data_IF_403893803857
#
_entry.id   IF_403893803857
#
_cell.length_a   1.000
_cell.length_b   1.000
_cell.length_c   1.000
_cell.angle_alpha   90.00
_cell.angle_beta   90.00
_cell.angle_gamma   90.00
#
_symmetry.space_group_name_H-M   'P 1'
#
loop_
_entity.id
_entity.type
_entity.pdbx_description
1 polymer ?
#
# COMPACT_ATOMS: atom_id res chain seq x y z
N UNK A 1 45.67 -29.85 -19.52
CA UNK A 1 45.17 -31.11 -18.18
C UNK A 1 45.59 -30.11 -17.55
N UNK A 2 44.90 -29.12 -17.00
CA UNK A 2 44.62 -28.21 -15.25
C UNK A 2 43.92 -28.73 -14.23
N UNK A 3 45.23 -29.21 -13.47
CA UNK A 3 44.77 -29.25 -12.14
C UNK A 3 44.36 -28.06 -11.02
N UNK A 4 43.57 -28.44 -10.05
CA UNK A 4 42.97 -27.90 -8.88
C UNK A 4 43.62 -27.16 -8.38
N UNK A 5 43.22 -26.42 -7.70
CA UNK A 5 43.17 -26.08 -6.46
C UNK A 5 42.28 -25.34 -5.82
N UNK A 6 41.71 -25.15 -4.04
CA UNK A 6 41.12 -25.22 -3.83
C UNK A 6 41.32 -24.04 -2.27
N UNK A 7 40.18 -23.43 -2.21
CA UNK A 7 39.71 -22.53 -0.82
C UNK A 7 41.38 -21.70 -0.14
N UNK A 8 40.83 -20.92 0.74
CA UNK A 8 41.20 -20.21 1.36
C UNK A 8 39.70 -18.85 2.33
N UNK A 9 39.88 -19.18 3.12
CA UNK A 9 38.48 -18.72 4.02
C UNK A 9 39.76 -17.50 4.66
N UNK A 10 38.84 -16.40 4.76
CA UNK A 10 39.29 -15.14 5.45
C UNK A 10 38.22 -14.67 6.54
N UNK A 11 37.87 -15.35 7.58
CA UNK A 11 36.98 -14.59 8.70
C UNK A 11 37.65 -13.63 9.76
N UNK A 12 37.22 -12.10 8.85
CA UNK A 12 37.88 -11.14 10.06
C UNK A 12 36.92 -10.37 10.34
N UNK A 13 35.81 -10.38 11.25
CA UNK A 13 34.83 -9.65 11.83
C UNK A 13 35.25 -8.28 12.90
N UNK A 14 35.05 -7.51 12.20
CA UNK A 14 34.95 -5.92 12.71
C UNK A 14 33.74 -5.00 13.17
N UNK A 15 33.85 -4.35 14.34
CA UNK A 15 32.76 -3.86 14.84
C UNK A 15 32.21 -3.24 13.78
N UNK A 16 30.97 -2.49 13.07
CA UNK A 16 30.27 -1.18 12.80
C UNK A 16 29.51 -1.30 13.41
N UNK A 17 29.70 -0.75 14.58
CA UNK A 17 28.82 0.67 15.49
C UNK A 17 29.07 1.98 14.88
N UNK A 18 27.79 2.45 13.82
CA UNK A 18 27.96 3.94 13.94
C UNK A 18 26.43 4.28 13.99
N UNK A 19 25.82 5.24 14.64
CA UNK A 19 24.10 5.21 14.60
C UNK A 19 23.57 5.95 14.00
N UNK A 20 22.23 5.85 13.31
CA UNK A 20 21.14 6.51 12.49
C UNK A 20 21.02 7.53 13.24
N UNK A 21 20.49 8.56 12.54
CA UNK A 21 20.79 10.28 12.84
C UNK A 21 19.07 9.93 12.76
N UNK A 22 18.60 10.91 14.21
CA UNK A 22 17.35 10.98 14.23
C UNK A 22 16.59 11.44 12.75
N UNK A 23 15.14 10.66 12.59
CA UNK A 23 14.18 10.79 11.82
C UNK A 23 14.03 12.61 12.37
N UNK A 24 14.14 13.33 12.17
CA UNK A 24 13.14 14.65 11.70
C UNK A 24 11.26 14.31 11.45
N UNK A 25 11.10 14.57 12.49
CA UNK A 25 9.54 14.67 12.14
C UNK A 25 8.96 15.80 11.69
N UNK A 26 8.71 15.71 10.27
CA UNK A 26 7.56 16.44 9.79
C UNK A 26 6.21 15.74 9.56
N UNK A 27 5.09 16.21 10.33
CA UNK A 27 3.52 15.49 10.40
C UNK A 27 3.21 15.28 9.43
N UNK A 28 3.08 13.87 9.15
CA UNK A 28 2.13 13.70 8.20
C UNK A 28 1.82 12.32 8.10
N UNK A 29 1.06 11.87 9.16
CA UNK A 29 0.90 10.17 9.54
C UNK A 29 0.10 9.76 8.21
N UNK A 30 0.88 9.38 7.37
CA UNK A 30 0.13 8.72 6.22
C UNK A 30 0.29 7.16 7.08
N UNK A 31 -1.16 6.67 6.73
CA UNK A 31 -0.84 5.16 6.85
C UNK A 31 -0.46 4.47 6.08
N UNK A 32 0.84 3.91 5.98
CA UNK A 32 1.88 3.53 5.36
C UNK A 32 1.17 1.98 5.08
N UNK A 33 1.47 1.57 3.77
CA UNK A 33 1.20 -0.05 3.63
C UNK A 33 2.31 -0.68 4.08
N UNK A 34 2.60 -1.48 4.94
CA UNK A 34 3.77 -2.17 5.80
C UNK A 34 3.99 -3.28 5.00
N UNK A 35 4.73 -3.62 3.49
CA UNK A 35 4.88 -4.62 3.14
C UNK A 35 6.51 -4.98 3.78
N UNK A 36 6.42 -6.05 4.38
CA UNK A 36 7.55 -6.57 5.08
C UNK A 36 8.85 -7.16 4.08
N UNK A 37 10.13 -6.74 3.78
CA UNK A 37 10.84 -7.18 3.25
C UNK A 37 10.37 -8.14 1.66
N UNK A 38 11.05 -6.47 0.82
CA UNK A 38 11.33 -6.75 -0.77
C UNK A 38 12.45 -6.70 -0.92
N UNK A 39 13.91 -7.27 -0.67
CA UNK A 39 15.08 -7.34 -0.82
C UNK A 39 15.28 -7.03 -2.15
N UNK A 40 15.97 -5.44 -2.26
CA UNK A 40 15.71 -5.34 -3.77
C UNK A 40 14.75 -4.78 -4.13
N UNK A 41 13.47 -3.63 -3.74
CA UNK A 41 13.06 -2.79 -4.98
C UNK A 41 13.18 -1.60 -3.93
N UNK A 42 14.15 -0.70 -4.55
CA UNK A 42 14.00 1.02 -4.08
C UNK A 42 12.82 1.63 -4.57
N UNK A 43 11.99 2.66 -4.04
CA UNK A 43 11.22 3.40 -4.34
C UNK A 43 10.96 3.62 -6.08
N UNK A 44 10.09 2.24 -6.23
CA UNK A 44 10.03 2.05 -7.97
C UNK A 44 8.91 1.30 -7.82
N UNK A 45 7.73 1.72 -8.21
CA UNK A 45 6.05 1.46 -8.73
C UNK A 45 7.01 1.15 -10.01
N UNK A 46 6.22 -0.32 -10.76
CA UNK A 46 6.15 -0.78 -11.87
C UNK A 46 7.79 -0.70 -12.56
N UNK A 47 8.74 -1.92 -12.34
CA UNK A 47 9.49 -2.36 -14.09
C UNK A 47 8.95 -2.99 -14.50
N UNK A 48 9.75 -2.78 -15.63
CA UNK A 48 8.69 -3.27 -17.33
C UNK A 48 9.77 -4.39 -17.16
N UNK A 49 9.80 -5.72 -16.81
CA UNK A 49 10.18 -6.61 -17.91
C UNK A 49 9.22 -7.62 -18.68
N UNK A 50 9.05 -7.86 -19.71
CA UNK A 50 9.27 -9.08 -20.62
C UNK A 50 9.40 -10.37 -19.98
N UNK A 51 8.48 -11.18 -19.77
CA UNK A 51 8.77 -12.21 -19.40
C UNK A 51 8.76 -12.73 -17.78
N UNK A 52 7.83 -12.38 -16.77
CA UNK A 52 7.47 -12.89 -15.75
C UNK A 52 5.99 -13.82 -15.55
N UNK A 53 6.40 -14.85 -15.44
CA UNK A 53 5.35 -15.76 -15.61
C UNK A 53 4.67 -15.95 -14.00
N UNK A 54 4.59 -15.24 -13.16
CA UNK A 54 4.06 -15.01 -11.58
C UNK A 54 2.64 -13.91 -11.51
N UNK A 55 2.35 -14.03 -10.76
CA UNK A 55 0.84 -13.31 -10.64
C UNK A 55 1.18 -11.52 -10.31
N UNK A 56 0.68 -11.07 -11.04
CA UNK A 56 0.94 -9.56 -11.24
C UNK A 56 0.19 -8.51 -10.21
N UNK A 57 0.31 -8.05 -8.93
CA UNK A 57 -0.41 -7.43 -8.43
C UNK A 57 0.26 -5.78 -8.51
N UNK A 58 -0.98 -4.67 -8.53
CA UNK A 58 -0.74 -3.29 -8.62
C UNK A 58 -0.71 -2.84 -7.07
N UNK A 59 -0.09 -1.74 -6.36
CA UNK A 59 -0.25 -1.61 -5.29
C UNK A 59 -0.26 -0.51 -5.14
N UNK A 60 -1.53 0.54 -4.43
CA UNK A 60 -2.04 1.89 -4.21
C UNK A 60 -2.35 1.83 -3.31
N UNK A 61 -2.13 3.44 -2.83
CA UNK A 61 -2.95 3.88 -1.22
C UNK A 61 -4.46 3.72 -1.54
N UNK A 62 -5.23 4.79 -2.18
CA UNK A 62 -6.72 4.92 -2.23
C UNK A 62 -6.67 3.39 -3.23
N UNK A 63 -7.08 3.85 -5.01
CA UNK A 63 -7.44 2.50 -5.41
C UNK A 63 -7.84 2.80 -7.20
N UNK A 64 -8.35 2.34 -7.84
CA UNK A 64 -9.06 2.66 -9.12
C UNK A 64 -9.48 3.71 -9.75
N UNK A 65 -9.20 4.32 -11.20
CA UNK A 65 -9.85 5.36 -11.71
C UNK A 65 -11.39 5.57 -11.95
N UNK A 66 -11.53 6.66 -12.23
CA UNK A 66 -13.06 7.43 -12.44
C UNK A 66 -13.31 6.92 -13.57
N UNK A 67 -12.42 6.83 -14.61
CA UNK A 67 -12.28 6.90 -16.13
C UNK A 67 -11.73 5.36 -16.73
N UNK A 68 -12.00 5.15 -17.63
CA UNK A 68 -11.83 3.44 -18.10
C UNK A 68 -10.87 3.45 -19.07
N UNK A 69 -9.91 2.53 -19.44
CA UNK A 69 -8.93 2.81 -20.44
C UNK A 69 -7.67 3.23 -19.15
N UNK A 70 -7.14 3.38 -18.23
CA UNK A 70 -6.19 3.65 -17.85
C UNK A 70 -4.82 2.41 -17.61
N UNK A 71 -3.87 3.04 -18.26
CA UNK A 71 -2.92 1.70 -18.28
C UNK A 71 -1.82 2.24 -17.10
N UNK A 72 -0.68 1.30 -17.12
CA UNK A 72 0.36 1.08 -16.21
C UNK A 72 0.97 2.45 -16.83
N UNK A 73 1.01 2.37 -17.85
CA UNK A 73 2.07 3.10 -18.53
C UNK A 73 1.39 4.66 -18.48
N UNK A 74 0.44 4.98 -18.42
CA UNK A 74 -0.41 6.50 -17.88
C UNK A 74 -0.08 6.80 -16.63
N UNK A 75 -0.24 5.96 -15.54
CA UNK A 75 0.47 5.97 -13.98
C UNK A 75 1.74 6.36 -13.90
N UNK A 76 2.60 5.30 -15.09
CA UNK A 76 3.87 5.83 -15.05
C UNK A 76 4.30 7.19 -15.63
N UNK A 77 3.09 7.98 -16.67
CA UNK A 77 3.35 9.42 -17.29
C UNK A 77 3.10 10.66 -16.12
N UNK A 78 2.42 9.69 -15.04
CA UNK A 78 1.90 11.08 -14.01
C UNK A 78 3.16 11.82 -13.54
N UNK A 79 2.63 13.18 -13.54
CA UNK A 79 3.41 14.31 -12.53
C UNK A 79 3.08 14.52 -11.53
N UNK A 80 4.05 14.14 -10.46
CA UNK A 80 3.83 13.49 -9.06
C UNK A 80 4.11 14.70 -8.54
N UNK A 81 5.23 15.64 -8.46
CA UNK A 81 5.98 16.19 -8.06
C UNK A 81 4.81 17.49 -7.76
N UNK A 82 3.78 17.23 -7.30
CA UNK A 82 2.60 18.25 -6.66
C UNK A 82 1.40 18.07 -6.07
N UNK A 83 0.64 19.04 -5.50
CA UNK A 83 -0.54 18.87 -4.85
C UNK A 83 -1.28 17.73 -5.83
N UNK A 84 -2.17 16.77 -5.39
CA UNK A 84 -3.11 16.24 -5.71
C UNK A 84 -4.08 16.89 -6.56
N UNK A 85 -4.56 17.15 -7.63
CA UNK A 85 -5.96 17.63 -8.16
C UNK A 85 -6.91 17.14 -7.83
N UNK A 86 -8.03 18.09 -7.46
CA UNK A 86 -9.12 17.65 -7.54
C UNK A 86 -9.95 16.73 -7.97
N UNK A 87 -9.48 16.09 -9.07
CA UNK A 87 -10.27 14.86 -9.96
C UNK A 87 -8.66 14.70 -10.98
N UNK A 88 -9.01 13.09 -11.03
CA UNK A 88 -8.68 12.36 -12.58
C UNK A 88 -7.05 11.44 -11.91
N UNK A 89 -6.69 10.44 -12.26
CA UNK A 89 -6.06 9.73 -12.28
C UNK A 89 -4.73 9.33 -10.84
N UNK A 90 -4.26 10.75 -10.35
CA UNK A 90 -3.72 10.93 -9.83
C UNK A 90 -4.26 11.39 -8.26
N UNK A 91 -5.51 11.75 -8.04
CA UNK A 91 -6.62 11.84 -7.06
C UNK A 91 -6.90 10.40 -6.74
N UNK A 92 -7.60 9.63 -8.04
CA UNK A 92 -8.01 8.45 -7.62
C UNK A 92 -7.08 7.31 -6.74
N UNK A 93 -5.80 7.72 -7.35
CA UNK A 93 -4.99 6.59 -7.21
C UNK A 93 -4.52 6.47 -5.28
N UNK A 94 -5.30 8.10 -4.96
CA UNK A 94 -5.15 8.13 -3.38
C UNK A 94 -6.26 8.32 -2.65
N UNK A 95 -7.60 8.26 -3.11
CA UNK A 95 -9.07 8.71 -2.37
C UNK A 95 -10.16 7.95 -3.23
N UNK A 96 -9.67 6.93 -3.90
CA UNK A 96 -10.88 6.48 -4.43
C UNK A 96 -10.98 4.54 -3.28
N UNK A 97 -12.30 4.35 -3.34
CA UNK A 97 -12.22 3.58 -2.63
C UNK A 97 -13.50 2.28 -3.25
N UNK A 98 -13.33 0.60 -3.02
CA UNK A 98 -14.31 -0.62 -3.77
C UNK A 98 -15.18 -0.03 -3.51
N UNK A 99 -16.34 -0.49 -3.88
CA UNK A 99 -17.98 -0.69 -3.69
C UNK A 99 -18.28 -2.41 -4.27
N UNK A 100 -19.06 -2.83 -3.03
CA UNK A 100 -19.74 -4.02 -3.60
C UNK A 100 -20.28 -4.30 -5.05
N UNK A 101 -21.04 -3.20 -5.14
CA UNK A 101 -22.32 -3.21 -6.91
C UNK A 101 -21.19 -2.83 -7.82
N UNK A 102 -21.81 -3.39 -8.71
CA UNK A 102 -21.16 -2.92 -10.41
C UNK A 102 -21.11 -1.80 -10.58
N UNK A 103 -20.10 -0.87 -11.57
CA UNK A 103 -19.89 0.54 -11.43
C UNK A 103 -19.30 1.50 -11.15
N UNK A 104 -19.74 2.64 -11.35
CA UNK A 104 -18.73 3.67 -10.54
C UNK A 104 -19.79 4.37 -9.57
N UNK A 105 -19.44 5.27 -8.45
CA UNK A 105 -20.03 6.26 -7.63
C UNK A 105 -19.54 6.91 -7.55
N UNK A 106 -20.24 8.19 -6.93
CA UNK A 106 -19.56 9.24 -6.10
C UNK A 106 -18.77 8.75 -4.74
N UNK A 107 -17.97 9.40 -4.50
CA UNK A 107 -17.15 8.73 -3.27
C UNK A 107 -17.87 9.10 -1.64
N UNK A 108 -18.20 8.92 -1.35
CA UNK A 108 -18.67 8.92 0.13
C UNK A 108 -17.63 10.15 0.93
N UNK A 109 -16.74 10.42 0.66
CA UNK A 109 -15.75 11.17 1.06
C UNK A 109 -14.84 12.83 0.13
N UNK A 110 -16.83 12.84 -0.65
CA UNK A 110 -16.49 14.12 -1.86
C UNK A 110 -15.48 14.47 -2.73
N UNK A 111 -14.59 13.12 -2.87
CA UNK A 111 -13.70 13.73 -3.19
C UNK A 111 -13.15 12.19 -3.92
N UNK A 112 -12.47 12.04 -5.50
CA UNK A 112 -12.71 10.75 -6.19
C UNK A 112 -13.86 9.62 -6.19
N UNK A 113 -14.08 8.85 -6.70
CA UNK A 113 -15.11 7.70 -6.95
C UNK A 113 -14.95 6.16 -6.23
N UNK A 114 -16.07 6.10 -5.84
CA UNK A 114 -16.27 4.61 -6.02
C UNK A 114 -16.44 3.29 -6.64
N UNK A 115 -15.50 2.29 -7.15
CA UNK A 115 -15.10 1.26 -7.79
C UNK A 115 -15.53 0.58 -7.94
N UNK A 116 -16.80 -0.42 -8.65
CA UNK A 116 -16.99 -1.82 -9.12
C UNK A 116 -16.26 -2.65 -8.94
N UNK A 117 -16.57 -4.33 -8.52
CA UNK A 117 -15.59 -5.58 -8.98
C UNK A 117 -15.97 -5.48 -10.80
N UNK A 118 -16.55 -4.89 -11.50
CA UNK A 118 -16.67 -5.07 -12.79
C UNK A 118 -15.25 -3.88 -13.67
N UNK A 119 -14.95 -2.66 -12.91
CA UNK A 119 -14.15 -1.73 -13.09
C UNK A 119 -13.22 -2.45 -12.55
N UNK A 120 -12.96 -3.26 -11.67
CA UNK A 120 -11.38 -3.93 -11.38
C UNK A 120 -11.10 -5.34 -12.20
N UNK A 121 -11.89 -5.74 -12.78
CA UNK A 121 -11.93 -6.29 -13.38
C UNK A 121 -11.64 -6.37 -14.81
N UNK A 122 -11.96 -5.18 -15.72
CA UNK A 122 -11.80 -4.68 -16.85
C UNK A 122 -9.91 -3.67 -16.76
N UNK A 123 -9.81 -3.42 -15.33
CA UNK A 123 -8.51 -3.10 -15.37
C UNK A 123 -7.17 -4.30 -15.16
N UNK A 124 -7.77 -4.91 -14.59
CA UNK A 124 -6.67 -6.12 -14.29
C UNK A 124 -6.72 -6.68 -15.77
N UNK A 125 -7.97 -7.20 -16.48
CA UNK A 125 -7.56 -7.80 -17.66
C UNK A 125 -6.57 -6.96 -18.88
N UNK A 126 -6.62 -5.49 -18.93
CA UNK A 126 -6.68 -4.30 -19.96
C UNK A 126 -4.53 -4.47 -19.21
N UNK A 127 -4.59 -4.50 -18.23
CA UNK A 127 -3.18 -4.33 -17.69
C UNK A 127 -2.37 -5.65 -17.53
N UNK A 128 -3.02 -6.87 -18.13
CA UNK A 128 -2.29 -8.13 -17.63
C UNK A 128 -2.04 -8.69 -15.77
N UNK A 129 -2.76 -7.89 -15.23
CA UNK A 129 -2.72 -7.99 -13.88
C UNK A 129 -3.45 -9.09 -13.40
N UNK A 130 -3.26 -9.33 -11.87
CA UNK A 130 -4.09 -10.60 -11.25
C UNK A 130 -4.87 -10.10 -9.99
N UNK A 131 -4.69 -9.45 -9.77
CA UNK A 131 -5.88 -8.63 -8.54
C UNK A 131 -4.31 -7.08 -7.75
N UNK A 132 -5.28 -6.29 -7.00
CA UNK A 132 -4.73 -5.10 -6.81
C UNK A 132 -4.66 -5.06 -4.99
N UNK A 133 -3.77 -4.49 -4.47
CA UNK A 133 -3.50 -4.28 -3.19
C UNK A 133 -3.58 -2.92 -2.37
N UNK A 134 -4.50 -2.40 -1.42
CA UNK A 134 -4.71 -1.15 -1.23
C UNK A 134 -4.80 -0.98 0.09
N UNK A 135 -5.38 0.12 0.34
CA UNK A 135 -5.47 0.62 2.19
C UNK A 135 -6.53 1.44 2.40
N UNK A 136 -6.09 2.66 2.45
CA UNK A 136 -7.29 3.90 2.89
C UNK A 136 -8.28 3.67 3.99
N UNK A 137 -8.88 2.23 4.03
CA UNK A 137 -9.87 2.30 4.81
C UNK A 137 -9.63 1.38 5.96
N UNK A 138 -9.97 1.72 6.79
CA UNK A 138 -10.22 1.00 8.44
C UNK A 138 -10.93 -0.45 8.12
N UNK A 139 -10.58 -1.34 8.69
CA UNK A 139 -10.93 -2.87 8.51
C UNK A 139 -11.09 -3.16 9.75
N UNK A 140 -11.66 -3.62 10.27
CA UNK A 140 -11.51 -4.51 11.65
C UNK A 140 -10.99 -5.48 12.14
N UNK A 141 -10.27 -6.45 11.17
CA UNK A 141 -9.44 -7.72 10.83
C UNK A 141 -7.95 -6.62 10.47
N UNK A 142 -8.03 -6.20 10.41
CA UNK A 142 -6.38 -5.13 9.44
C UNK A 142 -6.37 -6.00 7.95
N UNK A 143 -7.50 -6.43 7.32
CA UNK A 143 -7.55 -6.86 6.05
C UNK A 143 -9.07 -7.32 5.67
N UNK A 144 -9.49 -7.04 4.14
CA UNK A 144 -10.26 -7.29 3.75
C UNK A 144 -10.04 -8.00 1.97
N UNK A 145 -10.50 -9.27 2.32
CA UNK A 145 -10.45 -8.95 0.26
C UNK A 145 -12.08 -9.26 -0.17
N UNK A 146 -11.73 -8.18 -1.37
CA UNK A 146 -13.05 -7.85 -1.97
C UNK A 146 -13.06 -8.35 -3.98
N UNK A 147 -14.26 -8.09 -4.00
CA UNK A 147 -14.54 -8.42 -5.67
C UNK A 147 -14.02 -9.16 -6.25
N UNK A 148 -14.22 -10.44 -5.24
CA UNK A 148 -13.58 -12.13 -5.98
C UNK A 148 -12.25 -12.07 -6.10
N UNK A 149 -11.58 -11.31 -4.59
CA UNK A 149 -10.13 -11.94 -4.47
C UNK A 149 -9.43 -11.11 -5.63
N UNK A 150 -9.84 -9.65 -6.24
CA UNK A 150 -8.89 -9.07 -6.65
C UNK A 150 -8.95 -7.60 -6.39
N UNK A 151 -9.38 -7.05 -5.37
CA UNK A 151 -9.21 -6.29 -4.23
C UNK A 151 -8.83 -6.49 -3.06
N UNK A 152 -7.80 -6.44 -2.67
CA UNK A 152 -7.31 -6.57 -0.94
C UNK A 152 -7.04 -5.19 -0.58
N UNK A 153 -7.29 -5.27 0.64
CA UNK A 153 -7.63 -4.40 1.09
C UNK A 153 -6.30 -4.49 2.96
N UNK A 154 -5.79 -3.78 3.02
CA UNK A 154 -4.13 -3.90 4.04
C UNK A 154 -4.34 -2.62 5.06
N UNK A 155 -4.77 -2.80 6.07
CA UNK A 155 -4.78 -1.57 6.88
C UNK A 155 -3.54 -2.20 8.45
N UNK A 156 -2.76 -0.67 8.71
CA UNK A 156 -1.48 -1.09 9.41
C UNK A 156 -1.10 -0.48 10.61
N UNK A 157 -2.43 0.15 10.69
CA UNK A 157 -2.67 0.79 12.39
C UNK A 157 -3.71 0.27 13.05
N UNK A 158 -3.27 -0.88 14.31
CA UNK A 158 -3.73 -1.18 14.97
C UNK A 158 -4.31 -0.55 16.28
N UNK A 159 -5.65 -0.51 16.50
CA UNK A 159 -6.64 0.38 17.57
C UNK A 159 -6.63 2.01 17.04
N UNK A 160 -6.93 2.09 15.52
CA UNK A 160 -7.02 3.63 14.96
C UNK A 160 -7.57 4.47 15.92
N UNK A 161 -6.66 5.67 16.49
CA UNK A 161 -6.94 6.77 17.15
C UNK A 161 -7.80 6.25 18.31
N UNK A 162 -6.85 5.08 18.66
CA UNK A 162 -7.33 4.55 20.37
C UNK A 162 -8.59 4.49 20.65
N UNK A 163 -9.68 4.58 19.18
CA UNK A 163 -10.86 4.30 19.85
C UNK A 163 -11.79 2.72 18.96
N UNK A 164 -11.13 2.81 17.96
CA UNK A 164 -11.62 1.63 16.85
C UNK A 164 -11.08 0.15 16.92
N UNK A 165 -10.40 0.11 17.88
CA UNK A 165 -10.22 -1.55 18.67
C UNK A 165 -9.60 -2.19 17.29
N UNK A 166 -9.60 -2.01 16.18
CA UNK A 166 -9.34 -2.44 14.69
C UNK A 166 -7.74 -3.31 15.34
N UNK A 167 -7.70 -4.84 14.82
CA UNK A 167 -6.66 -5.03 14.05
C UNK A 167 -5.83 -4.48 13.40
N UNK A 168 -4.41 -4.99 13.20
CA UNK A 168 -3.88 -4.48 11.92
C UNK A 168 -3.26 -5.46 11.20
N UNK A 169 -2.69 -5.29 10.12
CA UNK A 169 -2.35 -6.72 9.17
C UNK A 169 -1.32 -5.70 8.29
N UNK A 170 -0.09 -6.75 7.73
CA UNK A 170 0.58 -6.53 6.33
C UNK A 170 0.74 -7.82 6.08
N UNK A 171 1.26 -7.54 4.89
CA UNK A 171 0.85 -8.58 3.05
C UNK A 171 2.93 -9.21 3.42
N UNK A 172 2.94 -10.31 3.33
CA UNK A 172 4.29 -10.86 2.83
C UNK A 172 3.81 -11.63 1.44
N UNK A 173 4.28 -10.90 0.53
CA UNK A 173 4.10 -11.22 -1.33
C UNK A 173 5.81 -12.24 -1.53
N UNK A 174 5.43 -13.60 -1.57
CA UNK A 174 6.61 -14.40 -2.07
C UNK A 174 7.40 -14.38 -3.49
N UNK A 175 8.17 -14.28 -3.96
CA UNK A 175 8.50 -14.31 -5.38
C UNK A 175 8.02 -15.09 -6.01
N UNK A 176 7.97 -16.43 -5.54
CA UNK A 176 7.56 -18.22 -6.61
C UNK A 176 5.93 -18.06 -6.42
N UNK A 177 5.23 -17.41 -5.04
CA UNK A 177 4.25 -17.07 -4.98
C UNK A 177 3.51 -15.77 -4.31
N UNK A 178 2.93 -15.43 -5.53
CA UNK A 178 2.57 -13.58 -5.44
C UNK A 178 1.20 -13.89 -4.79
N UNK A 179 0.92 -15.11 -4.18
CA UNK A 179 -0.58 -14.57 -3.30
C UNK A 179 -0.35 -14.01 -2.03
N UNK A 180 -1.26 -13.02 -1.43
CA UNK A 180 -1.47 -12.31 -0.35
C UNK A 180 -1.53 -13.07 0.78
N UNK A 181 -0.01 -13.17 1.71
CA UNK A 181 -0.25 -13.82 2.65
C UNK A 181 -0.25 -12.64 4.31
N UNK A 182 -1.60 -12.73 5.07
CA UNK A 182 -2.00 -11.81 5.66
C UNK A 182 -1.68 -12.30 7.17
N UNK A 183 -0.72 -11.23 7.76
CA UNK A 183 0.00 -11.48 9.25
C UNK A 183 -0.91 -10.21 10.17
N UNK A 184 -1.66 -10.42 10.86
CA UNK A 184 -2.39 -9.83 11.92
C UNK A 184 -1.61 -9.21 12.87
N UNK A 185 -1.75 -8.50 13.79
CA UNK A 185 -1.05 -7.85 14.55
C UNK A 185 -2.08 -6.82 15.38
N UNK A 186 -1.88 -6.87 16.81
CA UNK A 186 -2.67 -5.89 17.68
C UNK A 186 -1.86 -4.44 18.26
N UNK A 187 -2.78 -3.50 18.85
CA UNK A 187 -2.24 -2.75 19.06
C UNK A 187 -0.95 -2.86 20.39
N UNK A 188 -0.42 -1.45 20.56
CA UNK A 188 1.04 -1.60 21.99
C UNK A 188 0.79 -0.51 22.65
N UNK A 189 1.02 -0.52 24.00
CA UNK A 189 0.91 0.85 24.52
C UNK A 189 1.61 1.58 23.96
N UNK A 190 1.59 2.97 24.17
CA UNK A 190 2.11 3.88 23.90
C UNK A 190 2.13 4.99 25.05
N UNK A 191 3.17 6.02 24.68
CA UNK A 191 2.74 7.15 26.20
C UNK A 191 1.46 8.25 25.72
N UNK A 192 0.99 8.84 26.90
CA UNK A 192 0.15 9.48 26.96
C UNK A 192 -0.18 10.85 26.42
N UNK A 193 -0.24 11.05 24.78
CA UNK A 193 -0.55 11.97 24.15
C UNK A 193 -1.50 11.36 22.96
N UNK A 194 -2.28 12.00 22.92
CA UNK A 194 -3.65 11.94 22.33
C UNK A 194 -3.83 11.88 20.69
N UNK A 195 -4.45 10.73 20.55
CA UNK A 195 -4.78 11.28 18.57
C UNK A 195 -4.67 12.29 18.74
N UNK A 196 -4.26 13.27 17.31
CA UNK A 196 -4.69 14.54 16.65
C UNK A 196 -4.49 15.57 17.90
N UNK A 197 -3.28 15.49 19.17
CA UNK A 197 -3.05 16.57 19.85
C UNK A 197 -2.34 17.99 19.22
N UNK A 198 -2.10 17.68 17.98
CA UNK A 198 -1.18 18.50 16.98
C UNK A 198 -2.08 19.31 15.97
N UNK A 199 -3.34 18.42 15.61
CA UNK A 199 -4.30 19.25 14.18
C UNK A 199 -5.24 20.45 14.78
N UNK A 200 -5.94 20.81 13.91
CA UNK A 200 -6.84 22.29 14.11
C UNK A 200 -8.24 21.95 15.10
N UNK A 201 -8.37 22.34 15.68
CA UNK A 201 -9.62 22.90 17.35
C UNK A 201 -10.65 22.20 16.26
N UNK A 202 -10.93 22.17 15.37
CA UNK A 202 -12.06 22.13 14.18
C UNK A 202 -11.85 20.21 14.07
N UNK A 203 -11.09 19.70 14.08
CA UNK A 203 -10.83 18.47 13.42
C UNK A 203 -11.35 17.61 14.82
N UNK A 204 -10.23 18.06 15.89
CA UNK A 204 -10.29 17.20 17.38
C UNK A 204 -11.84 17.39 17.96
N UNK A 205 -12.78 17.95 18.03
CA UNK A 205 -14.28 18.13 18.35
C UNK A 205 -14.96 17.24 17.25
N UNK A 206 -14.84 17.20 16.18
CA UNK A 206 -15.24 15.97 15.40
C UNK A 206 -15.01 14.38 15.64
N UNK A 207 -13.93 14.28 16.47
CA UNK A 207 -13.39 13.09 16.71
C UNK A 207 -13.43 12.53 18.19
N UNK A 208 -14.03 13.32 19.22
CA UNK A 208 -14.34 13.25 20.34
C UNK A 208 -15.60 12.05 20.75
#
# INVERSE_FOLDING_TARGET
MHQWQSAGEDNSWGPVGSPFPPATQRGHTWAGVLVSRVERLGYGWCLPSHTCPHPKSQIMHGGLFSEDGVTLDDIRKIERNRQPPDSGPMCDLLWSDPQPQNGRSVSKRGVSCQFGPDVTKAFLEENHLDYIIRSHEVKAEGYEVAHGGRCVTVFSAPNYCDQMGNKASYIHLRGSDLRPQFHQFTAVPHPDVKPMAYASTLLQLGMM
#
